data_IF_650536872585
#
_entry.id   IF_650536872585
#
_cell.length_a   1.000
_cell.length_b   1.000
_cell.length_c   1.000
_cell.angle_alpha   90.00
_cell.angle_beta   90.00
_cell.angle_gamma   90.00
#
_symmetry.space_group_name_H-M   'P 1'
#
loop_
_entity.id
_entity.type
_entity.pdbx_description
1 polymer ?
#
# COMPACT_ATOMS: atom_id res chain seq x y z
N UNK A 1 -3.48 13.19 -17.99
CA UNK A 1 -2.90 11.41 -17.87
C UNK A 1 -3.68 10.48 -18.65
N UNK A 2 -3.61 9.90 -19.91
CA UNK A 2 -4.82 8.94 -19.88
C UNK A 2 -5.10 7.91 -19.27
N UNK A 3 -6.19 7.96 -18.70
CA UNK A 3 -6.69 6.68 -17.81
C UNK A 3 -6.21 4.94 -19.00
N UNK A 4 -5.47 4.31 -18.42
CA UNK A 4 -5.28 2.52 -19.16
C UNK A 4 -6.10 2.48 -17.97
N UNK A 5 -7.06 1.28 -19.29
CA UNK A 5 -7.54 0.14 -18.77
C UNK A 5 -7.13 -1.19 -18.53
N UNK A 6 -7.15 -1.83 -17.15
CA UNK A 6 -6.42 -2.99 -16.93
C UNK A 6 -6.95 -3.64 -16.36
N UNK A 7 -6.76 -4.90 -16.84
CA UNK A 7 -7.66 -6.21 -16.26
C UNK A 7 -6.77 -7.19 -15.56
N UNK A 8 -7.39 -7.86 -14.00
CA UNK A 8 -6.48 -8.36 -13.19
C UNK A 8 -7.66 -9.79 -13.00
N UNK A 9 -6.72 -10.71 -12.72
CA UNK A 9 -7.81 -11.87 -11.91
C UNK A 9 -7.24 -11.98 -10.72
N UNK A 10 -8.69 -11.90 -9.83
CA UNK A 10 -8.74 -12.02 -8.37
C UNK A 10 -9.95 -12.75 -7.54
N UNK A 11 -9.46 -12.84 -6.63
CA UNK A 11 -10.26 -13.89 -5.81
C UNK A 11 -11.62 -12.81 -5.16
N UNK A 12 -12.85 -13.28 -5.76
CA UNK A 12 -14.14 -12.44 -5.62
C UNK A 12 -14.02 -12.56 -4.02
N UNK A 13 -13.53 -13.82 -3.12
CA UNK A 13 -14.04 -13.79 -1.77
C UNK A 13 -13.17 -12.53 -1.13
N UNK A 14 -11.80 -12.66 -1.63
CA UNK A 14 -11.02 -11.17 -1.14
C UNK A 14 -11.55 -9.96 -1.60
N UNK A 15 -11.81 -10.02 -2.83
CA UNK A 15 -12.34 -8.64 -3.49
C UNK A 15 -12.83 -8.02 -2.39
N UNK A 16 -14.40 -8.94 -1.93
CA UNK A 16 -15.66 -8.72 -0.81
C UNK A 16 -15.34 -8.21 0.65
N UNK A 17 -14.10 -8.80 0.73
CA UNK A 17 -13.47 -8.42 2.52
C UNK A 17 -13.06 -7.21 2.08
N UNK A 18 -12.22 -6.38 1.29
CA UNK A 18 -11.03 -5.89 0.74
C UNK A 18 -12.22 -4.52 0.44
N UNK A 19 -13.46 -4.86 0.21
CA UNK A 19 -14.78 -3.67 -0.20
C UNK A 19 -14.73 -2.83 1.34
N UNK A 20 -15.33 -4.23 1.81
CA UNK A 20 -16.13 -3.72 3.04
C UNK A 20 -15.16 -3.42 4.13
N UNK A 21 -13.75 -3.33 4.07
CA UNK A 21 -12.94 -3.24 5.23
C UNK A 21 -12.56 -1.55 5.04
N UNK A 22 -12.38 -1.73 3.06
CA UNK A 22 -12.40 0.05 2.88
C UNK A 22 -13.60 0.78 2.39
N UNK A 23 -14.72 0.49 2.95
CA UNK A 23 -15.41 1.34 2.58
C UNK A 23 -15.87 1.90 1.36
N UNK A 24 -15.45 1.04 0.43
CA UNK A 24 -15.10 1.41 -1.30
C UNK A 24 -16.69 0.81 -2.27
N UNK A 25 -17.32 2.04 -2.78
CA UNK A 25 -18.82 2.02 -3.16
C UNK A 25 -18.53 0.98 -4.45
N UNK A 26 -17.34 1.34 -5.56
CA UNK A 26 -16.98 0.43 -6.44
C UNK A 26 -15.65 -0.17 -6.56
N UNK A 27 -15.69 -1.46 -7.27
CA UNK A 27 -14.39 -2.19 -7.51
C UNK A 27 -13.06 -1.29 -7.53
N UNK A 28 -13.52 -0.62 -8.59
CA UNK A 28 -12.12 -0.06 -8.77
C UNK A 28 -12.06 0.95 -8.15
N UNK A 29 -12.59 1.92 -6.94
CA UNK A 29 -12.39 2.47 -6.01
C UNK A 29 -11.54 1.68 -4.74
N UNK A 30 -12.22 0.08 -4.94
CA UNK A 30 -11.51 -0.39 -3.67
C UNK A 30 -10.30 -1.20 -3.70
N UNK A 31 -9.54 -1.34 -5.61
CA UNK A 31 -8.42 -1.52 -5.65
C UNK A 31 -7.58 -0.13 -5.70
N UNK A 32 -8.35 1.49 -6.07
CA UNK A 32 -7.45 2.52 -5.78
C UNK A 32 -7.40 2.66 -4.19
N UNK A 33 -8.08 2.25 -3.38
CA UNK A 33 -7.53 2.56 -1.77
C UNK A 33 -6.75 1.13 -1.70
N UNK A 34 -7.01 0.37 -2.13
CA UNK A 34 -5.72 -0.81 -1.55
C UNK A 34 -4.43 -0.41 -2.24
N UNK A 35 -4.32 -0.11 -3.32
CA UNK A 35 -2.73 0.30 -3.73
C UNK A 35 -2.27 1.54 -3.11
N UNK A 36 -3.10 2.52 -2.52
CA UNK A 36 -2.55 3.39 -1.83
C UNK A 36 -2.45 2.90 -0.62
N UNK A 37 -2.97 2.35 -0.14
CA UNK A 37 -2.60 2.14 1.50
C UNK A 37 -1.51 1.28 1.44
N UNK A 38 -1.29 0.21 0.79
CA UNK A 38 -0.13 -0.19 0.22
C UNK A 38 1.56 0.46 0.09
N UNK A 39 0.82 1.36 -0.89
CA UNK A 39 2.56 2.71 -1.07
C UNK A 39 2.92 3.38 -0.02
N UNK A 40 1.48 3.85 0.96
CA UNK A 40 1.59 4.35 2.33
C UNK A 40 2.29 3.72 3.55
N UNK A 41 1.76 2.32 3.03
CA UNK A 41 2.46 1.56 4.04
C UNK A 41 4.23 1.12 3.99
N UNK A 42 4.36 0.97 2.68
CA UNK A 42 5.70 1.04 2.12
C UNK A 42 6.43 2.22 2.29
N UNK A 43 6.17 3.79 2.05
CA UNK A 43 6.83 4.47 2.32
C UNK A 43 6.97 4.67 4.04
N UNK A 44 5.47 4.52 4.76
CA UNK A 44 5.67 4.38 6.23
C UNK A 44 6.90 3.38 6.83
N UNK A 45 7.06 2.43 6.00
CA UNK A 45 7.72 0.97 6.91
C UNK A 45 9.28 1.67 6.35
N UNK A 46 9.67 1.98 5.00
CA UNK A 46 10.88 2.74 4.36
C UNK A 46 11.50 3.39 6.03
N UNK A 47 10.58 4.30 6.51
CA UNK A 47 10.82 5.32 7.55
C UNK A 47 10.95 4.92 8.68
N UNK A 48 10.23 3.77 8.69
CA UNK A 48 10.75 3.43 9.99
C UNK A 48 11.75 2.47 10.45
N UNK A 49 12.24 1.56 9.52
CA UNK A 49 13.47 1.14 8.79
C UNK A 49 14.45 2.15 9.19
N UNK A 50 14.17 3.00 8.43
CA UNK A 50 15.54 4.15 8.86
C UNK A 50 15.71 5.11 10.33
N UNK A 51 14.50 4.86 11.13
CA UNK A 51 14.73 5.40 12.18
C UNK A 51 14.22 4.42 13.82
N UNK A 52 14.18 3.36 13.34
CA UNK A 52 14.27 2.08 14.41
C UNK A 52 15.43 1.41 14.49
N UNK A 53 16.12 1.89 14.33
CA UNK A 53 17.67 1.12 14.73
C UNK A 53 17.51 0.00 14.27
N UNK A 54 16.90 -0.78 13.10
CA UNK A 54 17.02 -2.12 12.58
C UNK A 54 17.74 -2.45 11.39
N UNK A 55 18.20 -1.22 11.03
CA UNK A 55 18.94 -0.93 9.82
C UNK A 55 20.37 -0.45 10.67
N UNK A 56 21.60 -1.55 10.84
CA UNK A 56 22.95 -0.98 11.08
C UNK A 56 23.18 -0.35 12.27
N UNK A 57 24.31 -0.71 13.26
CA UNK A 57 25.04 -0.25 14.09
C UNK A 57 25.54 1.33 13.37
N UNK A 58 25.10 2.79 13.92
CA UNK A 58 25.58 3.94 13.32
C UNK A 58 25.05 4.42 12.27
N UNK A 59 23.63 4.42 11.85
CA UNK A 59 22.77 5.12 10.72
C UNK A 59 23.37 6.66 11.34
N UNK A 60 23.13 7.33 11.93
CA UNK A 60 23.53 8.58 12.43
C UNK A 60 25.12 9.16 12.70
N UNK A 61 26.10 8.42 11.92
CA UNK A 61 27.47 8.57 12.08
C UNK A 61 28.23 9.64 10.64
N UNK A 62 26.94 9.56 9.82
CA UNK A 62 27.08 10.55 8.72
C UNK A 62 25.99 11.48 8.21
N UNK A 63 25.83 13.00 9.33
CA UNK A 63 25.37 14.13 8.73
C UNK A 63 26.37 15.00 9.44
#
# INVERSE_FOLDING_TARGET
MAHVQVSVRLDPVQLKRARKALAAKSVSETLQKALNLVTEKAAHDQVIRRYSGVGTADAFAKD
#
